data_IF_319917811623
#
_entry.id   IF_319917811623
#
_cell.length_a   1.000
_cell.length_b   1.000
_cell.length_c   1.000
_cell.angle_alpha   90.00
_cell.angle_beta   90.00
_cell.angle_gamma   90.00
#
_symmetry.space_group_name_H-M   'P 1'
#
loop_
_entity.id
_entity.type
_entity.pdbx_description
1 polymer ?
#
# COMPACT_ATOMS: atom_id res chain seq x y z
N UNK A 1 -23.80 1.28 13.78
CA UNK A 1 -22.87 2.04 13.76
C UNK A 1 -21.76 1.11 12.23
N UNK A 2 -21.86 1.42 11.12
CA UNK A 2 -21.43 3.05 10.50
C UNK A 2 -20.24 3.01 10.38
N UNK A 3 -19.64 2.53 9.66
CA UNK A 3 -18.25 2.61 9.08
C UNK A 3 -18.92 2.91 7.54
N UNK A 4 -18.86 4.27 7.05
CA UNK A 4 -18.97 4.43 5.42
C UNK A 4 -17.81 5.06 5.40
N UNK A 5 -17.21 5.04 3.60
CA UNK A 5 -16.40 5.58 2.65
C UNK A 5 -14.92 5.21 3.40
N UNK A 6 -14.53 3.88 2.30
CA UNK A 6 -13.06 3.82 2.08
C UNK A 6 -12.93 4.14 0.36
N UNK A 7 -13.85 3.81 -0.21
CA UNK A 7 -14.09 3.99 -1.61
C UNK A 7 -14.40 5.87 -2.50
N UNK A 8 -13.36 6.47 -2.00
CA UNK A 8 -12.95 7.82 -2.67
C UNK A 8 -11.74 8.76 -1.85
N UNK A 9 -10.87 7.93 -1.73
CA UNK A 9 -9.62 8.61 -0.81
C UNK A 9 -7.85 8.77 -1.73
N UNK A 10 -8.34 8.49 -3.00
CA UNK A 10 -6.95 8.40 -3.68
C UNK A 10 -7.10 9.84 -4.99
N UNK A 11 -8.25 10.36 -4.76
CA UNK A 11 -8.17 11.78 -5.81
C UNK A 11 -7.44 12.79 -5.35
N UNK A 12 -6.43 12.46 -5.17
CA UNK A 12 -5.48 13.68 -5.41
C UNK A 12 -4.24 13.87 -5.14
N UNK A 13 -3.53 14.35 -6.45
CA UNK A 13 -2.20 13.87 -6.98
C UNK A 13 -1.94 12.37 -7.93
N UNK A 14 -1.73 12.54 -8.51
CA UNK A 14 -1.22 10.72 -8.95
C UNK A 14 0.11 10.18 -7.72
N UNK A 15 -0.87 10.39 -6.77
CA UNK A 15 0.32 8.95 -5.85
C UNK A 15 0.99 8.12 -6.69
N UNK A 16 1.94 7.96 -7.09
CA UNK A 16 2.75 6.82 -7.58
C UNK A 16 2.24 5.26 -7.41
N UNK A 17 1.01 4.97 -8.27
CA UNK A 17 0.07 3.81 -8.70
C UNK A 17 1.45 2.66 -8.72
N UNK A 18 2.14 2.94 -9.26
CA UNK A 18 3.37 2.11 -9.90
C UNK A 18 4.23 1.39 -8.98
N UNK A 19 4.55 2.32 -7.53
CA UNK A 19 5.71 2.97 -6.61
C UNK A 19 4.20 1.88 -5.75
N UNK A 20 3.00 2.01 -5.59
CA UNK A 20 2.13 1.34 -4.77
C UNK A 20 2.02 -0.55 -5.10
N UNK A 21 1.90 -0.86 -6.66
CA UNK A 21 2.19 -1.93 -7.08
C UNK A 21 3.09 -2.69 -6.63
N UNK A 22 4.29 -1.79 -7.14
CA UNK A 22 5.42 -2.20 -7.00
C UNK A 22 5.69 -3.19 -4.98
N UNK A 23 5.24 -2.06 -4.23
CA UNK A 23 5.61 -2.40 -2.90
C UNK A 23 4.70 -3.92 -3.03
N UNK A 24 3.14 -4.00 -3.34
CA UNK A 24 2.08 -4.88 -3.36
C UNK A 24 2.93 -6.26 -3.77
N UNK A 25 3.67 -6.33 -4.83
CA UNK A 25 4.00 -7.21 -5.72
C UNK A 25 5.42 -7.87 -4.94
N UNK A 26 5.97 -6.90 -4.36
CA UNK A 26 7.48 -7.31 -3.34
C UNK A 26 6.64 -8.00 -2.04
N UNK A 27 5.71 -7.20 -1.43
CA UNK A 27 5.53 -7.57 -0.06
C UNK A 27 4.59 -9.20 -0.11
N UNK A 28 4.13 -9.43 -1.18
CA UNK A 28 3.18 -10.78 -1.74
C UNK A 28 4.17 -11.65 -1.84
N UNK A 29 5.79 -11.48 -2.30
CA UNK A 29 6.07 -12.54 -2.54
C UNK A 29 7.04 -12.77 -1.41
N UNK A 30 7.15 -12.00 -0.06
CA UNK A 30 7.80 -12.12 0.90
C UNK A 30 9.02 -10.90 1.16
N UNK A 31 9.19 -10.11 0.61
CA UNK A 31 10.02 -9.29 0.70
C UNK A 31 10.20 -8.52 2.06
N UNK A 32 10.84 -7.91 2.59
CA UNK A 32 11.22 -7.68 3.99
C UNK A 32 10.62 -6.29 3.52
N UNK A 33 10.47 -4.77 4.81
CA UNK A 33 9.79 -3.97 4.38
C UNK A 33 11.05 -2.97 3.98
N UNK A 34 12.16 -3.18 4.79
CA UNK A 34 13.55 -2.37 4.39
C UNK A 34 13.70 -2.70 2.97
N UNK A 35 13.80 -4.25 2.26
CA UNK A 35 14.36 -4.12 0.85
C UNK A 35 13.44 -3.88 0.42
N UNK A 36 11.95 -4.27 0.26
CA UNK A 36 10.74 -3.12 -0.56
C UNK A 36 11.60 -1.78 -0.82
N UNK A 37 11.37 -1.19 0.33
CA UNK A 37 11.24 0.11 0.55
C UNK A 37 12.69 0.64 -0.57
N UNK A 38 13.95 0.00 -0.66
CA UNK A 38 14.96 0.28 -1.32
C UNK A 38 14.86 0.19 -2.86
N UNK A 39 13.92 -0.53 -3.02
CA UNK A 39 14.21 -1.46 -4.40
C UNK A 39 12.61 -0.43 -5.05
N UNK A 40 11.27 -0.04 -4.45
CA UNK A 40 10.87 1.26 -4.65
C UNK A 40 11.32 2.19 -4.76
N UNK A 41 12.40 2.76 -4.04
CA UNK A 41 12.57 4.18 -4.01
C UNK A 41 11.92 5.22 -3.16
N UNK A 42 11.32 4.17 -1.60
CA UNK A 42 10.46 4.64 -0.91
C UNK A 42 11.32 4.47 0.64
N UNK A 43 10.28 5.18 1.72
CA UNK A 43 11.05 5.25 2.89
C UNK A 43 9.72 3.70 3.70
N UNK A 44 10.80 2.99 4.61
CA UNK A 44 9.67 2.01 5.46
C UNK A 44 8.54 2.26 5.90
N UNK A 45 8.26 3.52 5.89
CA UNK A 45 7.14 3.86 6.97
C UNK A 45 6.05 3.88 5.69
N UNK A 46 6.51 4.36 4.10
CA UNK A 46 5.52 4.18 3.00
C UNK A 46 5.22 2.64 2.45
N UNK A 47 6.14 1.65 2.45
CA UNK A 47 5.58 0.47 2.52
C UNK A 47 4.84 -0.15 3.77
N UNK A 48 4.88 0.26 4.95
CA UNK A 48 4.02 -0.38 6.31
C UNK A 48 2.85 0.05 5.93
N UNK A 49 2.42 1.65 5.10
CA UNK A 49 1.34 2.19 5.71
C UNK A 49 0.28 1.28 4.43
N UNK A 50 1.53 1.58 2.77
CA UNK A 50 0.55 0.67 1.86
C UNK A 50 0.33 -0.83 1.96
N UNK A 51 0.85 -1.48 2.56
CA UNK A 51 0.42 -3.18 2.86
C UNK A 51 -0.44 -3.33 3.81
N UNK A 52 -0.65 -1.94 5.10
CA UNK A 52 -1.89 -1.85 5.75
C UNK A 52 -3.02 -1.98 5.00
N UNK A 53 -2.89 -0.21 4.14
CA UNK A 53 -4.11 -0.53 3.61
C UNK A 53 -4.40 -1.60 2.82
N UNK A 54 -3.75 -2.30 1.99
CA UNK A 54 -3.82 -3.10 1.18
C UNK A 54 -4.57 -4.31 2.28
N UNK A 55 -4.02 -4.71 2.96
CA UNK A 55 -4.89 -5.86 3.93
C UNK A 55 -5.56 -5.27 4.34
N UNK A 56 -6.40 -3.98 4.80
CA UNK A 56 -7.43 -3.71 5.63
C UNK A 56 -8.46 -3.68 4.18
N UNK A 57 -8.51 -3.59 2.89
CA UNK A 57 -8.79 -3.39 1.68
C UNK A 57 -9.47 -4.64 1.42
N UNK A 58 -8.47 -5.60 1.68
CA UNK A 58 -9.02 -7.37 1.36
C UNK A 58 -9.71 -8.01 2.28
N UNK A 59 -10.20 -7.18 3.37
CA UNK A 59 -10.64 -8.03 4.72
C UNK A 59 -12.32 -7.54 4.40
N UNK A 60 -13.00 -6.88 2.99
CA UNK A 60 -14.27 -7.23 3.00
C UNK A 60 -14.74 -7.92 1.65
N UNK A 61 -14.90 -9.19 2.31
CA UNK A 61 -15.69 -10.35 1.69
C UNK A 61 -16.38 -11.72 2.52
#
# INVERSE_FOLDING_TARGET
MELAKARDKYRGRPADAAVHARIVASRGRGETSANTARLAGTSVTTVKRVWAAHCAQGHDN
#
